data_IF_427300962093
#
_entry.id   IF_427300962093
#
_cell.length_a   1.000
_cell.length_b   1.000
_cell.length_c   1.000
_cell.angle_alpha   90.00
_cell.angle_beta   90.00
_cell.angle_gamma   90.00
#
_symmetry.space_group_name_H-M   'P 1'
#
loop_
_entity.id
_entity.type
_entity.pdbx_description
1 polymer ?
#
# COMPACT_ATOMS: atom_id res chain seq x y z
N UNK A 1 12.80 7.74 34.79
CA UNK A 1 13.40 7.90 32.78
C UNK A 1 12.10 8.31 32.10
N UNK A 2 12.58 9.74 31.07
CA UNK A 2 11.32 9.40 30.47
C UNK A 2 11.88 10.05 29.40
N UNK A 3 12.58 9.16 28.40
CA UNK A 3 13.27 9.76 27.07
C UNK A 3 12.82 8.57 25.41
N UNK A 4 12.39 7.62 25.63
CA UNK A 4 11.72 7.02 24.25
C UNK A 4 10.79 7.24 23.30
N UNK A 5 9.64 7.60 23.78
CA UNK A 5 8.16 7.61 23.27
C UNK A 5 8.41 8.88 21.84
N UNK A 6 8.90 9.92 21.47
CA UNK A 6 9.27 10.47 20.52
C UNK A 6 9.83 10.32 19.46
N UNK A 7 10.56 9.05 19.14
CA UNK A 7 10.97 8.53 18.14
C UNK A 7 10.23 8.15 16.76
N UNK A 8 9.16 7.35 17.10
CA UNK A 8 8.39 6.40 15.83
C UNK A 8 7.31 6.52 15.54
N UNK A 9 6.94 7.88 15.85
CA UNK A 9 6.02 8.68 14.79
C UNK A 9 6.67 9.56 13.62
N UNK A 10 7.84 10.07 13.76
CA UNK A 10 8.87 10.73 12.90
C UNK A 10 8.92 9.52 11.55
N UNK A 11 9.25 8.31 11.70
CA UNK A 11 9.36 7.24 10.57
C UNK A 11 8.55 7.17 10.05
N UNK A 12 7.42 6.47 10.46
CA UNK A 12 6.43 6.69 9.60
C UNK A 12 5.73 7.70 8.81
N UNK A 13 6.03 8.93 9.02
CA UNK A 13 5.59 9.85 8.24
C UNK A 13 6.97 10.49 7.37
N UNK A 14 7.91 10.24 7.73
CA UNK A 14 9.21 10.29 6.38
C UNK A 14 8.31 9.64 5.15
N UNK A 15 8.80 7.86 5.67
CA UNK A 15 8.14 7.27 4.88
C UNK A 15 6.94 7.58 3.58
N UNK A 16 5.99 8.26 4.40
CA UNK A 16 4.66 8.62 3.38
C UNK A 16 5.25 9.88 2.38
N UNK A 17 6.06 10.89 3.43
CA UNK A 17 6.60 11.90 2.40
C UNK A 17 7.11 11.40 1.52
N UNK A 18 7.82 11.07 1.41
CA UNK A 18 9.41 9.74 0.56
C UNK A 18 8.48 9.39 -0.57
N UNK A 19 7.44 8.81 -0.53
CA UNK A 19 7.01 8.10 -1.81
C UNK A 19 6.08 9.37 -2.37
N UNK A 20 5.79 10.42 -1.96
CA UNK A 20 4.79 11.58 -2.53
C UNK A 20 6.21 12.12 -3.48
N UNK A 21 7.12 12.50 -3.05
CA UNK A 21 8.49 13.30 -3.52
C UNK A 21 9.19 12.31 -4.63
N UNK A 22 8.87 11.05 -4.51
CA UNK A 22 9.72 9.83 -5.06
C UNK A 22 9.00 10.06 -6.71
N UNK A 23 7.72 9.81 -6.77
CA UNK A 23 6.94 9.88 -7.81
C UNK A 23 7.19 10.99 -8.94
N UNK A 24 7.26 12.41 -8.51
CA UNK A 24 6.89 13.17 -9.34
C UNK A 24 8.61 13.23 -9.66
N UNK A 25 9.84 12.99 -8.98
CA UNK A 25 11.21 12.44 -8.89
C UNK A 25 11.88 11.98 -9.89
N UNK A 26 11.08 10.75 -10.27
CA UNK A 26 11.23 9.54 -10.87
C UNK A 26 10.90 10.38 -12.67
N UNK A 27 9.93 10.67 -12.25
CA UNK A 27 9.30 11.76 -13.89
C UNK A 27 10.35 12.89 -14.30
N UNK A 28 10.46 13.82 -12.98
CA UNK A 28 11.64 15.02 -13.66
C UNK A 28 13.10 13.64 -13.73
N UNK A 29 13.59 12.68 -13.34
CA UNK A 29 14.55 12.07 -14.15
C UNK A 29 14.76 11.35 -15.33
N UNK A 30 13.32 10.51 -15.22
CA UNK A 30 13.10 9.71 -16.52
C UNK A 30 12.39 10.62 -17.40
N UNK A 31 12.18 11.34 -18.00
CA UNK A 31 11.06 11.96 -19.07
C UNK A 31 12.43 13.08 -19.57
N UNK A 32 13.28 13.54 -19.29
CA UNK A 32 14.18 14.38 -19.99
C UNK A 32 15.25 13.23 -20.60
N UNK A 33 15.37 12.13 -20.15
CA UNK A 33 16.55 11.06 -21.01
C UNK A 33 16.12 10.08 -21.64
N UNK A 34 14.58 9.71 -21.40
CA UNK A 34 13.83 9.34 -22.57
C UNK A 34 13.42 10.45 -23.65
N UNK A 35 13.20 12.14 -23.37
CA UNK A 35 13.36 12.68 -24.65
C UNK A 35 14.79 12.51 -25.33
N UNK A 36 15.51 12.60 -24.92
CA UNK A 36 16.99 12.40 -25.57
C UNK A 36 17.13 11.31 -26.46
N UNK A 37 16.87 9.81 -25.57
CA UNK A 37 17.04 8.83 -26.18
C UNK A 37 15.84 9.06 -27.53
N UNK A 38 14.72 9.07 -27.44
CA UNK A 38 13.91 9.12 -28.34
C UNK A 38 14.28 9.72 -29.74
N UNK A 39 14.83 10.86 -29.20
CA UNK A 39 15.54 11.53 -31.10
C UNK A 39 16.59 10.69 -31.37
N UNK A 40 17.42 10.00 -30.68
CA UNK A 40 18.31 9.09 -31.32
C UNK A 40 17.97 7.97 -31.92
N UNK A 41 16.50 7.48 -31.32
CA UNK A 41 16.09 6.22 -31.83
C UNK A 41 15.60 5.83 -33.15
N UNK A 42 16.15 4.71 -33.76
CA UNK A 42 15.80 4.75 -35.25
C UNK A 42 14.24 4.43 -35.10
N UNK A 43 12.84 5.36 -36.07
CA UNK A 43 11.85 5.39 -36.46
C UNK A 43 11.23 3.45 -36.70
N UNK A 44 11.65 2.71 -37.40
CA UNK A 44 11.21 1.57 -37.14
C UNK A 44 12.25 0.60 -36.29
N UNK A 45 12.92 1.33 -35.55
CA UNK A 45 12.98 0.06 -33.97
C UNK A 45 12.15 0.72 -33.06
N UNK A 46 11.47 1.83 -32.82
CA UNK A 46 10.25 2.69 -32.41
C UNK A 46 9.43 1.98 -32.01
N UNK A 47 8.50 1.98 -33.39
CA UNK A 47 7.72 1.67 -33.91
C UNK A 47 6.97 -0.10 -33.36
N UNK A 48 8.48 -1.34 -33.29
CA UNK A 48 8.48 -2.14 -33.12
C UNK A 48 8.23 -2.28 -31.27
N UNK A 49 9.45 -1.96 -31.22
CA UNK A 49 9.69 -1.77 -29.46
C UNK A 49 8.80 -1.43 -28.99
N UNK A 50 8.75 -0.33 -28.40
CA UNK A 50 7.18 0.75 -27.69
C UNK A 50 6.23 0.20 -27.53
N UNK A 51 5.68 -0.24 -28.43
CA UNK A 51 3.97 -1.03 -28.39
C UNK A 51 4.51 -2.22 -27.62
N UNK A 52 5.15 -2.79 -28.37
CA UNK A 52 5.39 -3.92 -27.45
C UNK A 52 5.80 -4.25 -25.90
N UNK A 53 6.96 -2.97 -25.43
CA UNK A 53 7.50 -3.18 -24.13
C UNK A 53 5.93 -2.88 -22.93
N UNK A 54 5.17 -1.38 -23.61
CA UNK A 54 3.65 -1.15 -23.26
C UNK A 54 2.74 -2.36 -23.07
N UNK A 55 2.94 -3.46 -24.54
CA UNK A 55 1.76 -4.33 -24.02
C UNK A 55 2.62 -5.45 -23.33
N UNK A 56 3.73 -5.93 -22.91
CA UNK A 56 4.44 -6.81 -21.96
C UNK A 56 3.80 -6.36 -20.49
N UNK A 57 4.57 -5.10 -20.29
CA UNK A 57 3.92 -4.30 -19.34
C UNK A 57 2.85 -4.60 -18.41
N UNK A 58 1.50 -4.15 -19.78
CA UNK A 58 0.23 -4.11 -19.11
C UNK A 58 -0.57 -4.99 -18.95
N UNK A 59 0.61 -6.43 -19.80
CA UNK A 59 -0.22 -7.76 -19.60
C UNK A 59 0.38 -8.00 -18.49
N UNK A 60 1.02 -8.11 -17.92
CA UNK A 60 1.88 -8.53 -16.62
C UNK A 60 0.98 -7.69 -15.30
N UNK A 61 1.07 -6.67 -15.34
CA UNK A 61 0.07 -5.45 -14.66
C UNK A 61 -0.92 -6.47 -14.87
N UNK A 62 -1.79 -6.42 -15.57
CA UNK A 62 -3.36 -7.45 -15.77
C UNK A 62 -3.39 -8.44 -15.57
N UNK A 63 -2.34 -9.78 -15.49
CA UNK A 63 -2.38 -10.90 -14.86
C UNK A 63 -2.42 -10.47 -13.44
N UNK A 64 -1.75 -9.97 -12.55
CA UNK A 64 -1.82 -10.07 -11.32
C UNK A 64 -2.96 -8.77 -10.96
N UNK A 65 -3.93 -8.52 -11.26
CA UNK A 65 -4.82 -7.55 -11.13
C UNK A 65 -6.44 -8.20 -10.87
N UNK A 66 -6.85 -8.58 -9.69
CA UNK A 66 -8.24 -8.90 -9.45
C UNK A 66 -9.20 -7.89 -10.08
N UNK A 67 -10.26 -8.48 -11.34
CA UNK A 67 -11.69 -8.08 -11.42
C UNK A 67 -10.61 -7.11 -13.02
N UNK A 68 -9.78 -7.79 -13.26
CA UNK A 68 -9.37 -6.76 -14.91
C UNK A 68 -10.32 -7.60 -16.03
N UNK A 69 -10.68 -7.23 -16.73
CA UNK A 69 -11.09 -5.41 -17.19
C UNK A 69 -12.28 -5.03 -16.55
N UNK A 70 -13.03 -5.73 -15.29
CA UNK A 70 -14.16 -5.25 -14.85
C UNK A 70 -14.23 -3.70 -14.29
N UNK A 71 -12.81 -3.68 -13.67
CA UNK A 71 -12.94 -2.27 -12.92
C UNK A 71 -11.89 -1.44 -13.34
N UNK A 72 -12.74 0.24 -12.98
CA UNK A 72 -12.05 1.05 -13.71
C UNK A 72 -10.58 1.56 -12.83
N UNK A 73 -10.39 1.53 -11.96
CA UNK A 73 -9.27 0.91 -11.18
C UNK A 73 -7.95 0.41 -11.84
N UNK A 74 -8.67 -0.88 -11.93
CA UNK A 74 -7.29 -1.82 -12.86
C UNK A 74 -7.45 -1.43 -14.01
N UNK A 75 -8.24 -0.67 -14.97
CA UNK A 75 -7.90 -0.60 -16.07
C UNK A 75 -6.45 1.01 -16.44
N UNK A 76 -6.52 1.93 -14.90
CA UNK A 76 -5.80 3.13 -14.89
C UNK A 76 -4.74 2.53 -14.40
N UNK A 77 -4.82 1.24 -13.70
CA UNK A 77 -3.30 0.58 -13.18
C UNK A 77 -2.72 -0.27 -14.59
N UNK A 78 -3.28 -0.77 -15.23
CA UNK A 78 -2.60 -1.46 -16.52
C UNK A 78 -2.30 -0.56 -17.29
N UNK A 79 -3.06 0.52 -17.48
CA UNK A 79 -3.04 1.43 -18.74
C UNK A 79 -1.24 2.70 -18.07
N UNK A 80 -1.16 2.64 -16.70
CA UNK A 80 -0.14 3.43 -15.99
C UNK A 80 0.87 2.26 -16.70
N UNK A 81 0.76 0.85 -16.32
CA UNK A 81 2.26 0.39 -16.75
C UNK A 81 2.50 0.03 -18.01
N UNK A 82 1.20 0.16 -18.69
CA UNK A 82 1.70 0.07 -20.42
C UNK A 82 2.52 1.04 -20.40
N UNK A 83 2.29 2.43 -20.51
CA UNK A 83 3.33 3.95 -20.17
C UNK A 83 4.31 4.28 -19.72
N UNK A 84 4.77 3.30 -18.58
CA UNK A 84 5.93 3.20 -18.42
C UNK A 84 6.87 2.25 -18.76
N UNK A 85 6.05 0.93 -19.17
CA UNK A 85 6.88 0.25 -20.25
C UNK A 85 7.15 0.95 -21.63
N UNK A 86 6.51 1.60 -22.48
CA UNK A 86 6.73 2.24 -23.68
C UNK A 86 7.61 3.32 -23.35
N UNK A 87 7.50 3.96 -21.78
CA UNK A 87 8.94 4.66 -21.80
C UNK A 87 10.30 4.40 -21.43
N UNK A 88 10.31 3.03 -21.19
CA UNK A 88 11.44 2.42 -21.10
C UNK A 88 12.33 1.82 -22.10
N UNK A 89 11.84 1.85 -23.81
CA UNK A 89 12.49 1.43 -24.58
C UNK A 89 13.23 3.08 -24.82
N UNK A 90 12.76 4.24 -25.09
CA UNK A 90 13.51 5.56 -25.16
C UNK A 90 14.40 5.70 -23.74
N UNK A 91 13.68 5.53 -22.81
CA UNK A 91 14.80 5.68 -21.60
C UNK A 91 16.17 5.17 -22.09
N UNK A 92 15.95 3.90 -22.08
CA UNK A 92 17.29 2.92 -22.44
C UNK A 92 18.60 3.19 -23.37
N UNK A 93 17.68 3.78 -24.50
CA UNK A 93 18.44 4.77 -25.37
C UNK A 93 19.49 5.52 -24.96
N UNK A 94 18.54 6.14 -23.94
CA UNK A 94 18.87 7.86 -23.51
C UNK A 94 19.99 7.64 -22.81
N UNK A 95 19.88 6.23 -22.14
CA UNK A 95 21.04 6.18 -21.02
C UNK A 95 22.37 5.96 -21.88
N UNK A 96 22.03 5.26 -23.07
CA UNK A 96 24.22 5.18 -23.54
C UNK A 96 24.54 6.08 -24.18
N UNK A 97 23.89 7.33 -24.49
CA UNK A 97 24.34 8.16 -24.59
C UNK A 97 24.95 9.17 -23.83
N UNK A 98 24.24 9.01 -22.47
CA UNK A 98 24.80 9.93 -21.56
C UNK A 98 25.73 9.41 -20.88
N UNK A 99 26.48 8.07 -21.33
CA UNK A 99 27.50 7.96 -20.52
C UNK A 99 27.50 7.57 -18.93
N UNK A 100 28.50 7.95 -18.14
CA UNK A 100 28.40 7.95 -16.63
C UNK A 100 27.23 8.44 -16.16
N UNK A 101 26.89 9.48 -16.74
CA UNK A 101 25.80 10.16 -16.11
C UNK A 101 24.37 9.71 -16.33
N UNK A 102 24.21 8.67 -17.11
CA UNK A 102 23.05 7.97 -17.78
C UNK A 102 22.76 6.50 -16.80
N UNK A 103 24.51 6.52 -16.25
CA UNK A 103 24.27 4.84 -15.32
C UNK A 103 23.65 5.65 -14.03
N UNK A 104 24.05 6.80 -13.69
CA UNK A 104 23.64 7.51 -12.52
C UNK A 104 21.93 7.59 -12.49
N UNK A 105 21.44 7.92 -13.91
CA UNK A 105 19.80 8.20 -14.28
C UNK A 105 19.36 6.67 -13.74
N UNK A 106 19.86 5.85 -14.32
CA UNK A 106 19.24 4.46 -14.02
C UNK A 106 19.34 4.32 -12.55
N UNK A 107 20.40 4.19 -11.98
CA UNK A 107 20.94 4.13 -10.36
C UNK A 107 19.64 4.54 -9.78
N UNK A 108 19.07 6.20 -9.78
CA UNK A 108 18.38 6.51 -9.40
C UNK A 108 16.78 6.50 -9.80
N UNK A 109 16.35 6.32 -11.16
CA UNK A 109 15.01 5.58 -11.65
C UNK A 109 14.95 3.99 -10.63
N UNK A 110 15.96 3.12 -10.79
CA UNK A 110 15.59 2.26 -10.14
C UNK A 110 15.41 1.98 -8.31
N UNK A 111 16.39 3.19 -7.53
CA UNK A 111 16.42 2.97 -6.11
C UNK A 111 15.12 3.72 -5.68
N UNK A 112 14.17 4.99 -6.99
CA UNK A 112 13.14 5.49 -6.52
C UNK A 112 11.83 4.29 -6.68
N UNK A 113 12.03 3.69 -8.25
CA UNK A 113 11.53 2.67 -8.04
C UNK A 113 10.66 1.43 -7.43
N UNK A 114 11.54 1.29 -6.43
CA UNK A 114 12.13 -0.20 -5.39
C UNK A 114 11.36 0.55 -4.34
N UNK A 115 11.26 1.84 -4.01
CA UNK A 115 10.93 2.86 -2.87
C UNK A 115 9.42 2.97 -3.50
N UNK A 116 8.63 2.92 -4.30
CA UNK A 116 7.50 3.05 -4.36
C UNK A 116 6.95 1.44 -5.13
N UNK A 117 7.31 0.91 -5.18
CA UNK A 117 7.02 -0.44 -5.77
C UNK A 117 7.12 -1.06 -3.68
N UNK A 118 7.96 -1.60 -3.18
CA UNK A 118 8.03 -1.42 -1.58
C UNK A 118 6.71 -1.18 -0.86
N UNK A 119 6.24 0.28 -0.99
CA UNK A 119 5.24 0.85 -0.83
C UNK A 119 3.92 0.84 -1.61
N UNK A 120 3.20 0.30 -2.41
CA UNK A 120 2.62 -0.30 -3.51
C UNK A 120 2.48 -1.68 -2.48
N UNK A 121 3.17 -2.20 -2.83
CA UNK A 121 3.72 -3.85 -2.16
C UNK A 121 3.01 -4.04 -0.57
N UNK A 122 3.50 -3.12 0.15
CA UNK A 122 2.80 -2.82 1.62
C UNK A 122 1.49 -2.28 1.89
N UNK A 123 1.10 -1.94 0.84
CA UNK A 123 -0.59 -1.57 1.19
C UNK A 123 -1.08 -2.71 0.48
N UNK A 124 -0.61 -3.11 -0.43
CA UNK A 124 -1.51 -3.77 -1.14
C UNK A 124 -1.91 -5.11 0.15
N UNK A 125 -0.85 -5.94 0.81
CA UNK A 125 -0.45 -6.91 1.98
C UNK A 125 -1.32 -6.01 3.15
N UNK A 126 -1.09 -4.56 3.31
CA UNK A 126 -2.24 -4.06 4.50
C UNK A 126 -3.57 -4.35 4.25
N UNK A 127 -4.01 -4.21 3.12
CA UNK A 127 -5.28 -3.95 2.73
C UNK A 127 -5.99 -5.24 2.16
N UNK A 128 -5.33 -6.84 1.88
CA UNK A 128 -5.60 -8.03 1.89
C UNK A 128 -5.65 -8.47 3.51
N UNK A 129 -5.08 -8.18 4.48
CA UNK A 129 -4.62 -8.45 5.81
C UNK A 129 -6.35 -7.70 6.25
N UNK A 130 -6.62 -6.67 6.05
CA UNK A 130 -7.84 -6.26 6.38
C UNK A 130 -8.64 -6.50 6.07
N UNK A 131 -9.04 -7.18 4.90
CA UNK A 131 -10.40 -7.53 3.89
C UNK A 131 -10.62 -8.94 4.29
N UNK A 132 -9.11 -9.66 4.71
CA UNK A 132 -9.40 -10.81 5.73
C UNK A 132 -9.98 -10.75 7.15
N UNK A 133 -9.37 -9.78 7.14
CA UNK A 133 -9.72 -9.54 9.52
C UNK A 133 -10.97 -9.13 8.88
N UNK A 134 -11.83 -8.53 8.36
CA UNK A 134 -12.75 -7.96 8.01
C UNK A 134 -13.81 -8.91 7.46
N UNK A 135 -13.84 -9.95 7.10
CA UNK A 135 -14.77 -11.25 6.88
C UNK A 135 -14.70 -11.88 7.66
N UNK A 136 -13.52 -11.91 8.49
CA UNK A 136 -13.44 -13.37 9.86
C UNK A 136 -14.04 -11.85 10.93
N UNK A 137 -13.97 -11.14 11.04
CA UNK A 137 -15.07 -9.86 11.87
C UNK A 137 -16.58 -10.34 11.63
N UNK A 138 -16.82 -10.27 10.68
CA UNK A 138 -18.57 -10.17 10.18
C UNK A 138 -18.90 -11.48 10.69
N UNK A 139 -18.22 -12.68 10.34
CA UNK A 139 -18.19 -13.82 10.91
C UNK A 139 -18.38 -14.30 12.67
N UNK A 140 -17.67 -13.44 13.03
CA UNK A 140 -17.62 -13.66 14.81
C UNK A 140 -18.79 -12.67 15.30
N UNK A 141 -19.05 -13.83 16.45
CA UNK A 141 -20.00 -12.97 17.52
C UNK A 141 -19.39 -11.10 18.22
N UNK A 142 -20.58 -10.84 18.84
CA UNK A 142 -20.08 -10.02 19.74
C UNK A 142 -19.05 -9.78 20.58
N UNK A 143 -19.19 -11.04 21.12
CA UNK A 143 -18.05 -11.21 22.64
C UNK A 143 -16.69 -11.74 21.77
N UNK A 144 -16.81 -12.37 20.46
CA UNK A 144 -15.76 -13.03 19.74
C UNK A 144 -15.06 -11.40 19.24
N UNK A 145 -15.67 -11.00 19.14
CA UNK A 145 -14.99 -10.03 18.23
C UNK A 145 -14.37 -9.06 19.58
N UNK A 146 -15.11 -8.52 20.57
CA UNK A 146 -14.17 -7.99 21.79
C UNK A 146 -13.12 -8.72 22.74
N UNK A 147 -13.35 -10.20 22.83
CA UNK A 147 -11.97 -11.35 23.01
C UNK A 147 -11.14 -11.02 22.27
N UNK A 148 -10.92 -10.79 20.80
CA UNK A 148 -9.93 -10.92 19.57
C UNK A 148 -9.73 -9.15 19.93
N UNK A 149 -10.57 -8.13 20.46
CA UNK A 149 -9.96 -6.89 20.72
C UNK A 149 -8.48 -7.02 21.97
N UNK A 150 -9.55 -7.07 23.02
CA UNK A 150 -8.83 -7.52 23.76
C UNK A 150 -7.21 -8.35 23.59
N UNK A 151 -7.15 -9.05 22.84
CA UNK A 151 -6.13 -9.65 22.66
C UNK A 151 -5.16 -8.78 21.38
N UNK A 152 -5.70 -7.74 21.16
CA UNK A 152 -4.67 -7.41 20.55
C UNK A 152 -4.17 -5.94 21.30
N UNK A 153 -4.57 -5.63 22.18
CA UNK A 153 -4.14 -4.54 23.78
C UNK A 153 -2.74 -5.60 23.78
N UNK A 154 -2.76 -7.32 24.29
CA UNK A 154 -1.52 -7.62 24.03
C UNK A 154 -0.23 -7.49 23.41
N UNK A 155 -0.47 -7.47 22.21
CA UNK A 155 0.06 -7.23 20.85
C UNK A 155 0.99 -5.61 21.05
N UNK A 156 0.06 -4.97 21.38
CA UNK A 156 0.37 -3.62 21.31
C UNK A 156 1.07 -2.97 22.66
N UNK A 157 1.34 -4.28 23.48
CA UNK A 157 2.05 -3.47 24.76
C UNK A 157 3.75 -3.22 24.37
N UNK A 158 4.45 -2.46 24.89
CA UNK A 158 5.77 -1.71 24.74
C UNK A 158 6.85 -3.27 25.12
N UNK A 159 7.63 -3.49 23.75
CA UNK A 159 8.20 -4.46 23.66
C UNK A 159 8.03 -5.29 23.30
N UNK A 160 6.65 -6.01 22.74
CA UNK A 160 6.13 -6.66 21.26
C UNK A 160 7.01 -6.19 20.23
N UNK A 161 6.80 -7.58 19.28
CA UNK A 161 7.48 -7.38 17.63
C UNK A 161 6.74 -6.33 17.17
N UNK A 162 7.39 -5.28 16.38
CA UNK A 162 7.35 -4.47 15.53
C UNK A 162 6.09 -5.06 14.46
N UNK A 163 6.31 -6.21 14.18
CA UNK A 163 5.23 -6.67 12.94
C UNK A 163 3.81 -7.05 13.41
N UNK A 164 4.56 -7.66 14.54
CA UNK A 164 2.80 -8.19 15.54
C UNK A 164 2.41 -7.07 15.65
N UNK A 165 2.84 -5.66 15.89
CA UNK A 165 2.45 -4.36 16.64
C UNK A 165 1.69 -4.19 15.56
N UNK A 166 2.16 -4.08 14.34
CA UNK A 166 1.30 -3.00 12.67
C UNK A 166 0.15 -4.41 12.68
N UNK A 167 0.37 -5.20 12.38
CA UNK A 167 -0.77 -6.69 12.48
C UNK A 167 -1.96 -5.79 13.73
N UNK A 168 -1.55 -5.98 14.49
CA UNK A 168 -2.39 -5.75 15.77
C UNK A 168 -3.40 -4.21 15.20
N UNK A 169 -2.47 -3.49 15.03
CA UNK A 169 -2.95 -2.30 14.95
C UNK A 169 -4.04 -2.44 13.35
N UNK A 170 -3.65 -2.90 12.50
CA UNK A 170 -4.81 -3.27 11.18
C UNK A 170 -5.77 -4.31 11.68
N UNK A 171 -5.95 -5.17 12.55
CA UNK A 171 -7.13 -5.71 12.99
C UNK A 171 -8.25 -4.96 14.49
N UNK A 172 -7.06 -4.78 14.74
CA UNK A 172 -7.95 -3.25 16.20
C UNK A 172 -8.76 -2.06 15.21
N UNK A 173 -8.47 -1.80 14.25
CA UNK A 173 -9.31 -1.03 13.07
C UNK A 173 -10.17 -1.80 12.93
N UNK A 174 -9.99 -3.05 12.38
CA UNK A 174 -11.40 -3.47 11.62
C UNK A 174 -12.54 -4.08 12.61
N UNK A 175 -12.23 -4.32 14.12
CA UNK A 175 -12.56 -4.64 15.33
C UNK A 175 -13.53 -3.31 15.63
N UNK A 176 -12.81 -1.98 15.64
CA UNK A 176 -13.58 -1.33 16.06
C UNK A 176 -14.33 -1.07 15.42
N UNK A 177 -14.30 -1.06 13.41
CA UNK A 177 -15.12 -0.45 12.56
C UNK A 177 -16.74 -1.22 12.86
N UNK A 178 -16.39 -2.64 13.52
CA UNK A 178 -16.94 -3.78 12.99
C UNK A 178 -18.00 -3.49 14.36
N UNK A 179 -17.47 -3.45 15.22
CA UNK A 179 -18.27 -3.13 17.11
C UNK A 179 -19.31 -1.58 16.52
N UNK A 180 -18.26 -0.67 16.48
CA UNK A 180 -19.08 0.23 16.19
C UNK A 180 -20.19 0.08 14.75
N UNK A 181 -20.23 -0.58 13.89
CA UNK A 181 -21.57 -1.00 12.48
C UNK A 181 -22.30 -1.85 13.84
N UNK A 182 -22.60 -2.49 14.71
CA UNK A 182 -22.89 -3.65 15.52
C UNK A 182 -24.01 -2.95 16.78
N UNK A 183 -23.48 -1.82 17.40
CA UNK A 183 -23.75 -1.44 18.13
C UNK A 183 -23.36 -0.01 18.66
N UNK A 184 -24.05 1.11 17.43
CA UNK A 184 -23.22 2.58 17.96
C UNK A 184 -23.25 3.03 18.89
N UNK A 185 -24.78 2.66 19.81
CA UNK A 185 -25.21 3.27 20.75
C UNK A 185 -23.68 3.11 22.36
N UNK A 186 -23.58 1.50 22.59
CA UNK A 186 -23.27 1.42 23.35
C UNK A 186 -21.28 1.02 22.67
N UNK A 187 -21.18 1.41 21.72
CA UNK A 187 -19.85 2.04 20.93
C UNK A 187 -19.28 3.38 21.54
N UNK A 188 -20.65 4.49 21.63
CA UNK A 188 -20.42 5.75 22.02
C UNK A 188 -20.10 6.04 23.11
N UNK A 189 -21.08 5.13 24.05
CA UNK A 189 -21.08 5.48 25.54
C UNK A 189 -19.55 4.35 26.37
N UNK A 190 -19.16 3.56 25.22
CA UNK A 190 -17.51 2.84 25.30
C UNK A 190 -16.52 3.70 25.57
N UNK A 191 -16.67 4.46 24.58
CA UNK A 191 -15.46 5.67 23.59
C UNK A 191 -15.58 6.53 24.79
N UNK A 192 -16.66 7.01 25.45
CA UNK A 192 -16.69 8.25 26.28
C UNK A 192 -16.69 7.69 27.79
N UNK A 193 -16.50 6.58 28.15
CA UNK A 193 -16.55 5.91 29.60
C UNK A 193 -15.06 5.09 29.64
N UNK A 194 -14.12 5.37 28.46
CA UNK A 194 -12.67 5.10 28.09
C UNK A 194 -12.33 3.96 27.92
N UNK A 195 -12.84 3.19 27.04
CA UNK A 195 -12.16 2.30 26.43
C UNK A 195 -11.94 1.03 27.09
N UNK A 196 -12.66 0.91 28.63
CA UNK A 196 -12.23 0.27 30.05
C UNK A 196 -12.78 -1.16 29.31
N UNK A 197 -13.27 -2.00 30.80
CA UNK A 197 -14.14 -2.86 30.22
C UNK A 197 -15.52 -2.77 29.51
N UNK A 198 -15.99 -4.05 28.46
CA UNK A 198 -17.28 -3.73 27.67
C UNK A 198 -18.22 -3.77 28.56
N UNK A 199 -19.26 -3.03 28.07
CA UNK A 199 -20.56 -2.91 28.20
C UNK A 199 -21.05 -4.24 28.91
N UNK A 200 -21.72 -4.36 30.05
CA UNK A 200 -22.40 -5.85 30.15
C UNK A 200 -23.41 -6.47 29.44
N UNK A 201 -24.54 -5.54 28.64
CA UNK A 201 -25.16 -5.80 28.01
C UNK A 201 -24.94 -6.22 26.39
N UNK A 202 -23.73 -6.70 25.90
CA UNK A 202 -22.65 -7.22 25.38
C UNK A 202 -22.98 -8.97 25.28
N UNK A 203 -22.75 -8.71 26.17
CA UNK A 203 -22.69 -10.41 26.96
C UNK A 203 -24.06 -11.27 27.00
N UNK A 204 -25.29 -10.30 26.65
CA UNK A 204 -26.66 -10.80 26.57
C UNK A 204 -27.36 -11.00 25.42
N UNK A 205 -26.45 -10.52 24.47
CA UNK A 205 -27.27 -10.80 23.40
C UNK A 205 -26.69 -11.53 21.96
N UNK A 206 -26.29 -12.45 22.43
CA UNK A 206 -25.05 -13.71 21.87
C UNK A 206 -26.36 -14.46 22.59
N UNK A 207 -27.19 -14.95 22.93
CA UNK A 207 -27.42 -16.13 23.70
C UNK A 207 -28.34 -16.76 21.72
N UNK A 208 -27.99 -17.68 21.67
CA UNK A 208 -28.40 -18.71 20.43
C UNK A 208 -29.98 -18.20 20.49
N UNK A 209 -30.77 -17.74 19.35
CA UNK A 209 -32.41 -17.94 19.39
C UNK A 209 -33.17 -19.07 19.66
#
# INVERSE_FOLDING_TARGET
MPGSRTRRTTAGRLARGTVRIARPALLAVAVPVAALGAVALPLGRAVVLVPLMAAVAAALVAAGHDGFPGRPGARRTVALAAAWGALAVPFASGVHLTGPVGAAAVAIVLVLGLVVAADATSRALTRSARDVAAQLAVESSLRELWEQWQWTGEALRPGADPAGRATALVLRDVLLDELARRDPAGFDRWMREGAGDPPDHWYEQDAPR
#
